data_IF_065159849268
#
_entry.id   IF_065159849268
#
_cell.length_a   1.000
_cell.length_b   1.000
_cell.length_c   1.000
_cell.angle_alpha   90.00
_cell.angle_beta   90.00
_cell.angle_gamma   90.00
#
_symmetry.space_group_name_H-M   'P 1'
#
loop_
_entity.id
_entity.type
_entity.pdbx_description
1 polymer ?
#
# COMPACT_ATOMS: atom_id res chain seq x y z
N UNK A 1 2.68 10.22 -5.86
CA UNK A 1 1.61 10.95 -6.18
C UNK A 1 1.70 10.44 -8.15
N UNK A 2 2.99 10.82 -8.90
CA UNK A 2 3.00 11.16 -10.03
C UNK A 2 2.63 10.42 -10.60
N UNK A 3 2.58 8.68 -10.33
CA UNK A 3 2.37 7.25 -11.34
C UNK A 3 0.33 7.91 -10.71
N UNK A 4 -0.15 8.11 -9.80
CA UNK A 4 -1.63 8.17 -9.60
C UNK A 4 -2.60 9.10 -11.30
N UNK A 5 -1.65 10.13 -11.36
CA UNK A 5 -1.97 11.28 -12.11
C UNK A 5 -1.57 10.76 -13.83
N UNK A 6 -0.37 10.49 -14.04
CA UNK A 6 0.14 9.37 -15.30
C UNK A 6 -0.92 8.30 -15.03
N UNK A 7 -1.84 7.62 -14.41
CA UNK A 7 -2.71 6.39 -15.18
C UNK A 7 -3.93 7.13 -15.15
N UNK A 8 -4.14 7.88 -14.20
CA UNK A 8 -5.42 8.88 -14.77
C UNK A 8 -5.34 9.52 -15.96
N UNK A 9 -4.45 10.35 -16.17
CA UNK A 9 -4.53 10.98 -17.71
C UNK A 9 -4.50 9.85 -18.46
N UNK A 10 -3.63 8.75 -18.29
CA UNK A 10 -3.86 7.60 -19.67
C UNK A 10 -5.20 6.82 -19.54
N UNK A 11 -5.96 6.76 -18.69
CA UNK A 11 -6.98 5.81 -18.66
C UNK A 11 -8.50 6.75 -19.33
N UNK A 12 -7.91 8.33 -19.02
CA UNK A 12 -9.24 8.98 -19.14
C UNK A 12 -9.00 9.56 -21.19
N UNK A 13 -7.80 9.29 -21.28
CA UNK A 13 -7.55 9.92 -22.71
C UNK A 13 -6.91 8.49 -23.34
N UNK A 14 -5.67 8.51 -23.81
CA UNK A 14 -5.09 7.64 -24.83
C UNK A 14 -5.86 6.17 -24.94
N UNK A 15 -5.54 6.09 -23.15
CA UNK A 15 -6.02 4.55 -23.51
C UNK A 15 -7.59 4.06 -23.34
N UNK A 16 -8.41 5.63 -23.76
CA UNK A 16 -9.85 5.03 -24.12
C UNK A 16 -9.48 4.87 -25.66
N UNK A 17 -9.08 4.97 -26.42
CA UNK A 17 -8.75 5.09 -27.70
C UNK A 17 -8.31 3.49 -28.04
N UNK A 18 -6.99 3.60 -27.44
CA UNK A 18 -6.65 2.23 -27.60
C UNK A 18 -7.62 1.03 -27.29
N UNK A 19 -8.38 1.15 -26.70
CA UNK A 19 -9.08 0.01 -25.80
C UNK A 19 -10.66 -0.41 -27.22
N UNK A 20 -10.65 0.87 -27.64
CA UNK A 20 -11.72 0.32 -28.62
C UNK A 20 -11.24 0.23 -29.51
N UNK A 21 -9.73 -0.32 -30.67
CA UNK A 21 -9.00 -1.23 -31.46
C UNK A 21 -9.27 -2.59 -30.99
N UNK A 22 -8.86 -2.74 -29.14
CA UNK A 22 -8.34 -4.02 -29.17
C UNK A 22 -9.48 -5.15 -29.70
N UNK A 23 -9.26 -6.72 -29.74
CA UNK A 23 -10.03 -7.55 -29.96
C UNK A 23 -10.99 -7.40 -28.79
N UNK A 24 -12.18 -8.31 -28.72
CA UNK A 24 -13.11 -8.53 -27.47
C UNK A 24 -12.03 -9.28 -26.10
N UNK A 25 -11.71 -10.13 -26.50
CA UNK A 25 -10.82 -10.70 -25.44
C UNK A 25 -9.83 -9.92 -24.60
N UNK A 26 -9.11 -9.35 -25.52
CA UNK A 26 -8.24 -8.08 -25.03
C UNK A 26 -8.78 -6.97 -24.18
N UNK A 27 -10.01 -6.18 -25.10
CA UNK A 27 -10.78 -5.12 -24.91
C UNK A 27 -11.06 -5.62 -23.22
N UNK A 28 -11.67 -7.38 -22.56
CA UNK A 28 -12.34 -7.45 -21.52
C UNK A 28 -10.93 -7.33 -20.56
N UNK A 29 -9.64 -7.96 -21.38
CA UNK A 29 -8.53 -8.17 -19.97
C UNK A 29 -7.92 -6.57 -19.77
N UNK A 30 -8.49 -5.32 -20.84
CA UNK A 30 -8.25 -4.17 -20.68
C UNK A 30 -8.84 -4.27 -19.49
N UNK A 31 -9.87 -3.82 -19.56
CA UNK A 31 -11.12 -3.23 -18.31
C UNK A 31 -10.57 -3.84 -17.19
N UNK A 32 -10.82 -5.00 -16.81
CA UNK A 32 -10.37 -6.06 -15.94
C UNK A 32 -8.97 -5.45 -15.46
N UNK A 33 -7.13 -5.27 -16.05
CA UNK A 33 -6.75 -4.66 -15.62
C UNK A 33 -6.55 -3.32 -15.34
N UNK A 34 -7.21 -2.38 -16.07
CA UNK A 34 -7.34 -1.10 -15.98
C UNK A 34 -8.20 -0.60 -14.02
N UNK A 35 -9.29 -1.74 -13.83
CA UNK A 35 -9.83 -2.06 -12.55
C UNK A 35 -8.26 -2.04 -11.47
N UNK A 36 -8.22 -3.21 -11.88
CA UNK A 36 -6.97 -3.91 -10.33
C UNK A 36 -5.58 -2.38 -10.89
N UNK A 37 -5.08 -2.04 -11.86
CA UNK A 37 -4.41 -0.90 -11.63
C UNK A 37 -4.48 0.68 -10.18
N UNK A 38 -6.15 1.31 -10.63
CA UNK A 38 -6.66 1.77 -10.04
C UNK A 38 -6.83 1.36 -8.50
N UNK A 39 -7.72 0.41 -8.41
CA UNK A 39 -7.66 -0.37 -7.09
C UNK A 39 -6.31 -0.45 -6.09
N UNK A 40 -4.91 -0.85 -6.79
CA UNK A 40 -3.71 -0.72 -6.17
C UNK A 40 -3.47 0.30 -5.84
N UNK A 41 -3.64 1.20 -6.78
CA UNK A 41 -2.99 2.98 -6.58
C UNK A 41 -3.89 3.52 -5.69
N UNK A 42 -5.09 3.15 -5.29
CA UNK A 42 -5.68 3.80 -4.04
C UNK A 42 -5.53 3.21 -2.96
N UNK A 43 -5.38 2.00 -2.69
CA UNK A 43 -4.51 1.15 -1.54
C UNK A 43 -3.37 1.41 -1.70
N UNK A 44 -2.38 1.76 -2.38
CA UNK A 44 -1.50 2.65 -1.65
C UNK A 44 -1.08 4.14 -1.45
N UNK A 45 -2.06 4.52 -2.24
CA UNK A 45 -2.04 6.15 -1.89
C UNK A 45 -2.51 6.23 -0.18
N UNK A 46 -3.95 5.40 0.33
CA UNK A 46 -4.43 5.28 1.36
C UNK A 46 -3.41 5.16 2.20
N UNK A 47 -2.56 4.07 1.88
CA UNK A 47 -1.32 3.59 3.08
C UNK A 47 -0.49 4.58 2.90
N UNK A 48 -0.31 5.53 2.16
CA UNK A 48 0.88 6.58 2.44
C UNK A 48 0.26 7.77 3.16
N UNK A 49 -1.13 8.05 2.99
CA UNK A 49 -2.13 9.02 3.75
C UNK A 49 -2.24 8.97 5.22
N UNK A 50 -2.19 7.48 5.58
CA UNK A 50 -2.46 7.46 6.44
C UNK A 50 -1.06 7.34 7.53
N UNK A 51 0.24 6.87 6.75
CA UNK A 51 1.60 6.88 7.33
C UNK A 51 2.18 8.56 7.41
N UNK A 52 1.87 8.86 6.48
CA UNK A 52 1.87 10.82 6.52
C UNK A 52 1.06 11.22 7.61
N UNK A 53 -0.26 11.19 8.15
CA UNK A 53 -0.95 11.38 9.34
C UNK A 53 -0.25 11.33 10.40
N UNK A 54 0.26 9.46 10.72
CA UNK A 54 1.11 9.27 11.59
C UNK A 54 2.56 10.78 11.71
N UNK A 55 3.24 11.01 10.60
CA UNK A 55 3.95 11.24 10.99
C UNK A 55 3.86 12.89 11.29
N UNK A 56 3.01 13.55 10.71
CA UNK A 56 2.78 14.59 11.17
C UNK A 56 1.52 15.23 12.68
N UNK A 57 1.41 13.52 13.01
CA UNK A 57 0.88 14.22 14.79
C UNK A 57 -0.23 13.70 14.69
N UNK A 58 -0.99 13.61 13.56
CA UNK A 58 -2.75 13.64 13.94
C UNK A 58 -3.23 12.24 13.93
N UNK A 59 -2.46 11.47 14.10
CA UNK A 59 -3.24 10.00 14.28
C UNK A 59 -1.57 9.41 14.96
N UNK A 60 -2.36 8.46 16.31
CA UNK A 60 -1.59 7.78 16.89
C UNK A 60 -1.02 6.46 16.15
N UNK A 61 -0.02 5.42 16.29
CA UNK A 61 0.37 4.15 15.69
C UNK A 61 -0.48 3.89 16.12
N UNK A 62 -1.21 3.20 16.96
CA UNK A 62 -2.52 2.22 16.81
C UNK A 62 -3.68 2.14 15.97
N UNK A 63 -3.78 4.23 15.85
CA UNK A 63 -5.11 4.50 15.51
C UNK A 63 -5.23 4.14 13.75
N UNK A 64 -3.62 4.55 13.57
CA UNK A 64 -3.35 4.42 11.91
C UNK A 64 -2.84 2.73 11.83
N UNK A 65 -2.73 1.87 12.43
CA UNK A 65 -2.59 0.57 12.82
C UNK A 65 -4.18 -0.08 12.10
N UNK A 66 -5.35 0.01 13.26
CA UNK A 66 -6.94 -0.34 13.14
C UNK A 66 -6.89 0.05 11.36
N UNK A 67 -6.98 1.65 10.96
CA UNK A 67 -7.29 1.72 9.51
C UNK A 67 -6.27 0.91 8.52
N UNK A 68 -4.98 0.43 9.11
CA UNK A 68 -4.33 -0.24 8.06
C UNK A 68 -4.99 -1.66 7.67
N UNK A 69 -5.38 -2.33 9.03
CA UNK A 69 -6.63 -3.60 8.58
C UNK A 69 -7.25 -3.71 7.82
N UNK A 70 -8.14 -2.27 7.34
CA UNK A 70 -9.40 -2.46 6.74
C UNK A 70 -8.64 -1.60 5.07
N UNK A 71 -7.51 -1.30 5.07
CA UNK A 71 -6.96 -1.46 3.68
C UNK A 71 -6.03 -2.55 3.14
N UNK A 72 -6.99 -3.43 3.18
CA UNK A 72 -6.50 -4.89 2.76
C UNK A 72 -5.98 -4.41 0.93
N UNK A 73 -4.98 -4.81 0.83
CA UNK A 73 -4.05 -5.06 -0.26
C UNK A 73 -4.68 -6.45 -0.86
N UNK A 74 -5.27 -6.54 -1.46
CA UNK A 74 -5.80 -7.99 -2.74
C UNK A 74 -4.45 -8.19 -3.29
N UNK A 75 -3.96 -9.59 -2.95
CA UNK A 75 -3.07 -9.90 -3.92
C UNK A 75 -4.13 -10.50 -4.99
N UNK A 76 -3.65 -9.92 -6.10
CA UNK A 76 -4.06 -10.66 -7.40
C UNK A 76 -3.66 -11.68 -7.40
N UNK A 77 -4.25 -12.97 -7.03
CA UNK A 77 -4.25 -14.29 -7.18
C UNK A 77 -4.24 -14.56 -8.46
N UNK A 78 -5.39 -14.03 -9.63
CA UNK A 78 -5.41 -14.18 -11.01
C UNK A 78 -5.07 -12.78 -11.54
N UNK A 79 -3.92 -12.86 -11.77
CA UNK A 79 -3.29 -12.22 -12.72
C UNK A 79 -4.00 -12.84 -14.17
N UNK A 80 -4.19 -11.72 -15.08
CA UNK A 80 -4.46 -12.25 -16.61
C UNK A 80 -3.42 -13.59 -17.23
N UNK A 81 -4.01 -14.13 -18.18
CA UNK A 81 -3.00 -15.07 -18.47
C UNK A 81 -1.41 -14.16 -19.11
N UNK A 82 -0.22 -14.44 -19.13
CA UNK A 82 0.53 -13.97 -19.81
C UNK A 82 0.46 -13.58 -21.45
N UNK A 83 -0.01 -14.70 -22.10
CA UNK A 83 -0.15 -14.15 -23.76
C UNK A 83 -1.10 -12.76 -23.67
N UNK A 84 -2.29 -13.22 -22.85
CA UNK A 84 -4.12 -11.69 -22.85
C UNK A 84 -2.81 -10.79 -22.45
N UNK A 85 -2.32 -10.45 -21.31
CA UNK A 85 -1.25 -9.31 -21.03
C UNK A 85 -0.48 -8.91 -22.11
N UNK A 86 0.19 -8.98 -22.99
CA UNK A 86 1.04 -8.94 -23.75
C UNK A 86 0.34 -8.10 -25.03
N UNK A 87 -1.11 -8.72 -24.76
CA UNK A 87 -2.01 -8.04 -26.25
C UNK A 87 -2.23 -6.82 -25.56
N UNK A 88 -2.28 -6.20 -24.15
CA UNK A 88 -2.53 -5.36 -23.79
C UNK A 88 -1.74 -4.22 -24.09
N UNK A 89 -2.13 -2.81 -24.58
CA UNK A 89 -1.69 -1.52 -24.52
C UNK A 89 -0.38 -1.25 -23.56
N UNK A 90 1.01 -1.21 -24.36
CA UNK A 90 2.66 -1.11 -23.75
C UNK A 90 2.08 0.02 -22.67
N UNK A 91 1.70 1.11 -22.88
CA UNK A 91 1.52 2.37 -21.90
C UNK A 91 1.00 1.28 -20.38
N UNK A 92 -0.37 0.47 -20.40
CA UNK A 92 -0.69 0.10 -19.95
C UNK A 92 -0.26 -0.67 -18.75
N UNK A 93 0.52 -1.93 -19.65
CA UNK A 93 1.06 -2.86 -19.11
C UNK A 93 2.20 -2.10 -18.30
N UNK A 94 2.96 -0.95 -18.59
CA UNK A 94 4.24 -0.57 -17.92
C UNK A 94 3.69 -0.08 -16.65
N UNK A 95 2.37 0.84 -16.44
CA UNK A 95 1.65 1.40 -15.37
C UNK A 95 1.51 0.30 -14.26
N UNK A 96 0.99 -0.18 -15.06
CA UNK A 96 0.44 -2.87 -13.96
C UNK A 96 1.72 -2.55 -13.50
N UNK A 97 2.75 -3.10 -13.83
CA UNK A 97 4.02 -3.20 -13.34
C UNK A 97 4.75 -2.63 -12.33
N UNK A 98 4.59 -1.35 -12.54
CA UNK A 98 5.13 0.12 -11.72
C UNK A 98 4.45 -0.06 -10.58
N UNK A 99 3.00 -0.13 -10.55
CA UNK A 99 2.26 -0.10 -9.80
C UNK A 99 2.42 -1.19 -8.44
N UNK A 100 2.73 -2.91 -9.19
CA UNK A 100 2.87 -3.74 -8.43
C UNK A 100 4.18 -3.44 -7.82
N UNK A 101 5.11 -2.99 -8.14
CA UNK A 101 6.16 -3.02 -7.47
C UNK A 101 6.49 -2.29 -6.57
N UNK A 102 5.44 -0.84 -6.66
CA UNK A 102 5.13 0.04 -5.51
C UNK A 102 4.79 -0.76 -4.24
N UNK A 103 3.28 -1.59 -4.68
CA UNK A 103 2.81 -2.19 -3.97
C UNK A 103 3.30 -3.51 -2.54
N UNK A 104 4.58 -3.80 -3.39
CA UNK A 104 5.18 -5.08 -2.54
C UNK A 104 6.05 -3.75 -2.06
N UNK A 105 6.99 -2.96 -2.55
CA UNK A 105 7.65 -1.81 -1.50
C UNK A 105 6.93 -1.45 -0.50
N UNK A 106 5.58 -1.45 -0.81
CA UNK A 106 4.71 -0.77 0.62
C UNK A 106 4.52 -1.70 1.28
N UNK A 107 3.89 -3.21 1.14
CA UNK A 107 4.08 -4.65 1.83
C UNK A 107 5.36 -4.61 3.09
N UNK A 108 6.34 -4.86 2.31
CA UNK A 108 7.41 -4.76 2.46
C UNK A 108 7.65 -3.67 3.55
N UNK A 109 7.41 -2.61 3.80
CA UNK A 109 7.64 -1.32 4.48
C UNK A 109 6.38 -1.36 5.32
N UNK A 110 5.18 -1.67 5.31
CA UNK A 110 3.94 -2.18 6.62
C UNK A 110 4.22 -3.29 7.62
N UNK A 111 5.19 -4.31 6.95
CA UNK A 111 5.84 -5.49 7.56
C UNK A 111 6.35 -5.05 8.60
N UNK A 112 7.58 -4.18 8.33
CA UNK A 112 8.52 -3.99 9.06
C UNK A 112 8.18 -3.10 10.36
N UNK A 113 7.22 -2.01 9.49
CA UNK A 113 6.36 -1.52 11.11
C UNK A 113 5.80 -1.97 11.81
N UNK A 114 5.54 -3.21 11.84
CA UNK A 114 4.17 -4.04 12.15
C UNK A 114 5.64 -4.61 13.38
N UNK A 115 6.21 -4.91 13.01
CA UNK A 115 7.85 -6.02 13.43
C UNK A 115 8.23 -4.43 14.33
N UNK A 116 8.47 -3.63 13.90
CA UNK A 116 9.56 -2.62 15.29
C UNK A 116 8.59 -1.92 16.22
N UNK A 117 6.88 -1.86 15.69
CA UNK A 117 6.24 -1.24 16.75
C UNK A 117 5.81 -2.89 17.87
N UNK A 118 5.98 -3.79 17.64
CA UNK A 118 5.76 -5.21 18.41
C UNK A 118 7.02 -5.09 19.29
N UNK A 119 8.34 -4.38 19.23
CA UNK A 119 9.71 -4.72 19.92
C UNK A 119 9.61 -3.68 20.58
N UNK A 120 9.03 -2.30 20.48
CA UNK A 120 9.34 -0.88 21.67
C UNK A 120 8.24 -1.18 22.96
N UNK A 121 7.33 -1.77 23.45
CA UNK A 121 6.34 -1.09 24.12
C UNK A 121 7.41 -2.54 25.68
N UNK A 122 7.85 -3.37 25.49
CA UNK A 122 8.42 -4.21 26.70
C UNK A 122 9.27 -3.75 27.03
N UNK A 123 10.39 -3.14 26.76
CA UNK A 123 11.95 -3.23 26.85
C UNK A 123 11.51 -1.86 27.55
N UNK A 124 11.31 -0.68 27.17
CA UNK A 124 11.18 0.64 27.71
C UNK A 124 9.96 0.57 29.29
N UNK A 125 9.13 0.02 29.24
CA UNK A 125 8.00 -0.21 30.16
C UNK A 125 8.90 -0.91 31.49
N UNK A 126 9.51 -2.11 30.88
CA UNK A 126 10.10 -2.95 32.17
C UNK A 126 11.35 -2.17 32.46
N UNK A 127 12.39 -1.13 31.73
CA UNK A 127 13.46 -0.89 31.99
C UNK A 127 12.92 0.48 33.09
N UNK A 128 11.98 1.23 32.65
CA UNK A 128 11.64 2.56 33.31
C UNK A 128 10.89 2.18 34.88
N UNK A 129 9.92 0.88 34.75
CA UNK A 129 9.51 0.47 35.67
C UNK A 129 10.22 -0.37 36.96
N UNK A 130 11.37 -0.91 36.69
CA UNK A 130 12.32 -1.17 37.32
C UNK A 130 12.87 -0.07 38.05
N UNK A 131 13.45 0.72 37.18
CA UNK A 131 13.96 2.05 37.92
C UNK A 131 13.36 2.79 38.95
N UNK A 132 12.08 3.08 38.68
CA UNK A 132 10.90 3.64 39.54
C UNK A 132 11.03 3.25 40.88
N UNK A 133 11.07 1.46 40.61
CA UNK A 133 10.52 0.75 41.34
C UNK A 133 12.50 0.46 42.69
N UNK A 134 13.02 0.50 42.06
CA UNK A 134 14.39 1.04 42.63
C UNK A 134 14.74 2.31 43.44
N UNK A 135 13.81 3.67 42.97
CA UNK A 135 14.20 4.55 43.45
C UNK A 135 13.01 4.89 44.86
N UNK A 136 11.60 4.34 44.55
CA UNK A 136 11.42 4.29 45.52
C UNK A 136 11.73 3.39 46.62
N UNK A 137 12.06 1.58 46.24
CA UNK A 137 12.69 1.42 47.35
C UNK A 137 13.78 1.89 48.14
N UNK A 138 14.37 2.98 47.71
CA UNK A 138 15.97 3.86 48.03
C UNK A 138 15.74 4.89 49.21
N UNK A 139 14.18 5.14 48.86
CA UNK A 139 13.89 6.47 49.55
C UNK A 139 12.39 6.00 50.31
N UNK A 140 12.38 4.74 50.66
CA UNK A 140 11.22 4.13 51.56
C UNK A 140 11.89 4.15 53.48
N UNK A 141 11.11 4.73 54.08
CA UNK A 141 11.71 4.95 55.40
C UNK A 141 11.91 3.32 55.85
#
# INVERSE_FOLDING_TARGET
MALVEEAAAYLDGPGREESRVLPRAAALAYSTESMRLTTRLMQVASWLLLQRAVNEGELTSSEAQAERVRVKFSRDEYGCGSEIFEQLPAMLRNLSQRSVRIQERVMHLDQSLVVAHSREPVKARSEVASQVERLRAAFSP
#
